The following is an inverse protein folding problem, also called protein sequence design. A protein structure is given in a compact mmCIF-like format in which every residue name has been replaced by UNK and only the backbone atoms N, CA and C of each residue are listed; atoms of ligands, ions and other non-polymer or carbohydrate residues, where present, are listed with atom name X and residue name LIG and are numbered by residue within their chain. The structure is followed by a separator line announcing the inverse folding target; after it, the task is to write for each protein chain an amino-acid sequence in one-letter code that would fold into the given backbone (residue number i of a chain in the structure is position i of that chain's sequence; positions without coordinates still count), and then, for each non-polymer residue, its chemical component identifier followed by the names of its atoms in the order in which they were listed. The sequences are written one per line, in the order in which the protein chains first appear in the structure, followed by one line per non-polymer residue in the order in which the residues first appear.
data_IF_118236128632
#
_entry.id   IF_118236128632
#
_cell.length_a   1.000
_cell.length_b   1.000
_cell.length_c   1.000
_cell.angle_alpha   90.00
_cell.angle_beta   90.00
_cell.angle_gamma   90.00
#
_symmetry.space_group_name_H-M   'P 1'
#
loop_
_entity.id
_entity.type
_entity.pdbx_description
1 polymer ?
#
# COMPACT_ATOMS: atom_id res chain seq x y z
N UNK A 1 34.60 -43.37 -28.33
CA UNK A 1 34.99 -42.23 -27.74
C UNK A 1 34.53 -41.24 -28.24
N UNK A 2 33.56 -40.33 -28.23
CA UNK A 2 33.06 -39.27 -28.73
C UNK A 2 33.25 -38.35 -27.64
N UNK A 3 34.13 -36.94 -28.56
CA UNK A 3 34.37 -36.06 -27.99
C UNK A 3 33.04 -35.36 -28.13
N UNK A 4 32.75 -34.94 -26.77
CA UNK A 4 31.60 -33.72 -26.75
C UNK A 4 32.25 -32.53 -26.76
N UNK A 5 32.22 -31.69 -28.26
CA UNK A 5 31.74 -30.48 -27.96
C UNK A 5 31.25 -29.62 -27.28
N UNK A 6 31.93 -28.82 -26.77
CA UNK A 6 31.27 -28.13 -25.49
C UNK A 6 30.78 -26.60 -26.68
N UNK A 7 30.07 -26.51 -26.64
CA UNK A 7 29.33 -25.25 -27.39
C UNK A 7 29.48 -24.18 -26.32
N UNK A 8 30.66 -23.58 -25.88
CA UNK A 8 30.64 -22.15 -24.99
C UNK A 8 30.75 -20.87 -25.82
N UNK A 9 30.89 -21.01 -27.33
CA UNK A 9 30.56 -19.83 -28.03
C UNK A 9 29.14 -18.88 -28.20
N UNK A 10 28.70 -18.74 -26.85
CA UNK A 10 27.39 -17.98 -26.02
C UNK A 10 27.66 -16.33 -26.46
N UNK A 11 27.29 -15.65 -27.30
CA UNK A 11 27.91 -14.14 -27.10
C UNK A 11 27.76 -13.88 -25.48
N UNK A 12 28.93 -12.68 -25.04
CA UNK A 12 28.29 -11.95 -23.46
C UNK A 12 27.27 -11.53 -23.86
N UNK A 13 26.28 -11.22 -23.18
CA UNK A 13 25.02 -10.85 -23.17
C UNK A 13 25.12 -9.16 -23.24
N UNK A 14 24.75 -8.71 -23.71
CA UNK A 14 25.54 -7.35 -24.43
C UNK A 14 23.72 -6.45 -23.32
N UNK A 15 24.91 -5.21 -22.27
CA UNK A 15 24.24 -5.37 -21.06
C UNK A 15 23.02 -4.08 -22.18
N UNK A 16 21.64 -4.44 -21.41
CA UNK A 16 20.80 -3.69 -21.77
C UNK A 16 20.22 -2.32 -20.99
N UNK A 17 19.89 -1.16 -20.90
CA UNK A 17 19.43 -0.04 -20.24
C UNK A 17 18.21 -0.79 -19.78
N UNK A 18 18.21 -1.25 -18.50
CA UNK A 18 16.72 -1.56 -18.44
C UNK A 18 15.58 -0.16 -18.40
N UNK A 19 16.42 1.18 -18.48
CA UNK A 19 15.29 2.30 -18.28
C UNK A 19 14.88 2.81 -19.67
N UNK A 20 15.46 1.92 -20.53
CA UNK A 20 14.51 1.65 -22.32
C UNK A 20 13.88 0.55 -22.56
N UNK A 21 13.91 -0.13 -21.60
CA UNK A 21 12.89 -1.29 -21.86
C UNK A 21 11.11 -0.85 -21.77
N UNK A 22 10.50 -0.66 -22.92
CA UNK A 22 9.00 -0.59 -23.10
C UNK A 22 8.28 -1.44 -22.13
N UNK A 23 7.63 -0.70 -21.37
CA UNK A 23 6.09 -1.40 -20.33
C UNK A 23 5.22 -1.73 -21.10
N UNK A 24 4.77 -2.90 -21.69
CA UNK A 24 3.99 -3.60 -23.04
C UNK A 24 2.61 -2.94 -21.86
N UNK A 25 1.69 -2.19 -22.88
CA UNK A 25 0.21 -2.22 -22.38
C UNK A 25 -0.79 -3.35 -22.77
N UNK A 26 -2.10 -3.37 -22.34
CA UNK A 26 -2.33 -5.16 -22.71
C UNK A 26 -3.12 -5.20 -24.06
N UNK A 27 -3.36 -3.55 -24.34
CA UNK A 27 -4.19 -3.12 -25.48
C UNK A 27 -3.78 -3.40 -26.66
N UNK A 28 -2.84 -3.12 -26.76
CA UNK A 28 -1.23 -3.40 -27.80
C UNK A 28 -1.14 -4.77 -28.25
N UNK A 29 -1.16 -5.72 -27.26
CA UNK A 29 -1.20 -7.13 -27.28
C UNK A 29 -1.94 -7.85 -27.84
N UNK A 30 -3.16 -7.39 -27.41
CA UNK A 30 -4.78 -7.92 -27.74
C UNK A 30 -4.60 -8.22 -29.46
N UNK A 31 -4.31 -7.38 -29.84
CA UNK A 31 -4.36 -7.37 -32.03
C UNK A 31 -3.18 -8.37 -31.89
N UNK A 32 -2.32 -9.09 -31.39
CA UNK A 32 -1.67 -9.85 -32.02
C UNK A 32 -2.50 -11.34 -31.97
N UNK A 33 -1.92 -12.42 -32.64
CA UNK A 33 -1.88 -13.79 -32.65
C UNK A 33 -1.44 -14.98 -31.41
N UNK A 34 -2.15 -15.70 -31.10
CA UNK A 34 -1.97 -16.36 -30.29
C UNK A 34 -0.17 -17.05 -29.57
N UNK A 35 0.16 -17.40 -31.31
CA UNK A 35 1.19 -17.41 -31.42
C UNK A 35 2.61 -16.46 -31.47
N UNK A 36 1.67 -15.50 -31.48
CA UNK A 36 3.39 -13.85 -31.57
C UNK A 36 2.94 -14.04 -30.34
N UNK A 37 1.74 -14.00 -29.24
CA UNK A 37 1.96 -13.96 -28.15
C UNK A 37 2.35 -14.99 -26.91
N UNK A 38 2.89 -16.05 -27.34
CA UNK A 38 3.55 -17.47 -27.02
C UNK A 38 4.98 -16.50 -27.02
N UNK A 39 5.53 -16.61 -28.57
CA UNK A 39 6.90 -16.29 -28.83
C UNK A 39 7.25 -15.19 -27.91
N UNK A 40 6.41 -14.41 -27.74
CA UNK A 40 7.17 -12.88 -26.90
C UNK A 40 6.95 -13.42 -25.39
N UNK A 41 6.31 -14.04 -25.30
CA UNK A 41 6.37 -14.98 -23.73
C UNK A 41 7.59 -15.28 -23.18
N UNK A 42 8.10 -16.57 -24.36
CA UNK A 42 9.18 -17.07 -24.32
C UNK A 42 10.34 -16.11 -24.21
N UNK A 43 10.23 -15.19 -25.21
CA UNK A 43 11.01 -14.25 -24.82
C UNK A 43 11.52 -13.63 -23.80
N UNK A 44 10.53 -13.01 -22.96
CA UNK A 44 10.41 -12.68 -22.11
C UNK A 44 10.99 -13.70 -20.68
N UNK A 45 10.74 -14.98 -21.20
CA UNK A 45 11.13 -15.23 -19.95
C UNK A 45 12.71 -15.87 -19.97
N UNK A 46 13.13 -15.90 -21.16
CA UNK A 46 14.59 -16.29 -21.05
C UNK A 46 15.46 -15.35 -20.94
N UNK A 47 15.04 -13.99 -21.50
CA UNK A 47 15.80 -12.95 -20.88
C UNK A 47 15.86 -12.59 -19.34
N UNK A 48 14.30 -12.92 -18.39
CA UNK A 48 14.30 -12.92 -17.22
C UNK A 48 15.39 -13.54 -16.76
N UNK A 49 15.57 -14.93 -17.02
CA UNK A 49 16.52 -15.76 -16.87
C UNK A 49 18.26 -15.44 -17.09
N UNK A 50 18.42 -14.64 -18.04
CA UNK A 50 19.51 -14.06 -18.70
C UNK A 50 20.04 -13.26 -17.65
N UNK A 51 19.17 -11.93 -17.28
CA UNK A 51 19.22 -10.74 -16.54
C UNK A 51 19.06 -10.79 -15.02
N UNK A 52 20.10 -10.71 -14.54
CA UNK A 52 19.85 -10.83 -12.69
C UNK A 52 19.71 -9.40 -12.17
N UNK A 53 19.72 -8.84 -13.18
CA UNK A 53 19.57 -7.14 -12.39
C UNK A 53 17.81 -6.67 -12.54
N UNK A 54 17.45 -6.99 -13.78
CA UNK A 54 15.89 -6.51 -13.78
C UNK A 54 15.23 -7.70 -13.59
N UNK A 55 14.37 -8.31 -13.02
CA UNK A 55 13.38 -9.17 -12.81
C UNK A 55 12.13 -8.74 -13.19
N UNK A 56 11.87 -7.49 -12.62
CA UNK A 56 10.74 -6.86 -12.52
C UNK A 56 9.89 -6.34 -13.43
N UNK A 57 10.54 -5.53 -14.21
CA UNK A 57 9.80 -5.48 -15.56
C UNK A 57 9.42 -6.38 -16.89
N UNK A 58 10.45 -7.21 -16.74
CA UNK A 58 10.36 -8.62 -17.53
C UNK A 58 8.69 -9.57 -16.97
N UNK A 59 8.69 -9.64 -15.60
CA UNK A 59 7.46 -9.90 -14.93
C UNK A 59 6.48 -9.03 -15.46
N UNK A 60 6.51 -7.88 -15.60
CA UNK A 60 5.12 -7.22 -15.77
C UNK A 60 5.15 -7.36 -17.15
N UNK A 61 5.84 -7.86 -18.20
CA UNK A 61 5.42 -7.84 -19.69
C UNK A 61 5.11 -9.04 -19.97
N UNK A 62 5.52 -10.09 -19.23
CA UNK A 62 5.05 -11.28 -19.57
C UNK A 62 3.62 -11.49 -18.63
N UNK A 63 3.69 -10.60 -17.50
CA UNK A 63 2.16 -10.55 -17.11
C UNK A 63 1.25 -9.80 -18.01
N UNK A 64 1.54 -8.93 -18.73
CA UNK A 64 0.91 -8.25 -20.01
C UNK A 64 0.45 -9.51 -20.68
N UNK A 65 1.62 -10.13 -21.02
CA UNK A 65 1.25 -11.22 -21.84
C UNK A 65 0.38 -12.14 -21.78
N UNK A 66 -0.06 -12.47 -20.49
CA UNK A 66 -0.78 -13.52 -19.91
C UNK A 66 -2.67 -12.94 -19.85
N UNK A 67 -2.28 -11.47 -19.61
CA UNK A 67 -3.80 -11.00 -19.84
C UNK A 67 -4.32 -10.82 -21.02
N UNK A 68 -3.25 -10.54 -21.85
CA UNK A 68 -3.60 -10.47 -23.19
C UNK A 68 -4.43 -12.10 -24.12
N UNK A 69 -3.83 -12.90 -23.24
CA UNK A 69 -4.33 -14.42 -23.87
C UNK A 69 -5.56 -14.58 -22.82
N UNK A 70 -5.24 -13.96 -21.50
CA UNK A 70 -7.07 -14.26 -21.36
C UNK A 70 -8.25 -13.79 -21.61
N UNK A 71 -7.90 -12.43 -22.29
CA UNK A 71 -8.77 -11.43 -23.12
C UNK A 71 -9.25 -12.65 -24.35
N UNK A 72 -8.34 -12.80 -24.86
CA UNK A 72 -8.21 -13.82 -26.13
C UNK A 72 -9.45 -14.97 -25.78
N UNK A 73 -8.99 -15.95 -24.73
CA UNK A 73 -9.71 -17.31 -24.19
C UNK A 73 -11.16 -16.68 -23.59
N UNK A 74 -11.51 -15.50 -23.42
CA UNK A 74 -12.51 -14.83 -22.90
C UNK A 74 -12.43 -15.55 -21.62
N UNK A 75 -11.40 -15.92 -20.29
CA UNK A 75 -11.21 -16.07 -19.14
C UNK A 75 -10.55 -15.00 -18.45
N UNK A 76 -11.01 -14.29 -18.05
CA UNK A 76 -10.28 -13.20 -17.16
C UNK A 76 -9.54 -13.95 -15.79
N UNK A 77 -10.32 -14.98 -15.31
CA UNK A 77 -9.39 -15.72 -14.07
C UNK A 77 -8.23 -16.68 -14.51
N UNK A 78 -8.28 -17.32 -15.41
CA UNK A 78 -7.17 -17.96 -16.23
C UNK A 78 -7.28 -19.26 -15.11
N UNK A 79 -8.55 -19.87 -15.36
CA UNK A 79 -8.63 -20.83 -15.05
C UNK A 79 -9.13 -21.98 -16.37
N UNK A 80 -9.48 -21.65 -17.38
CA UNK A 80 -9.43 -22.35 -18.84
C UNK A 80 -8.78 -23.33 -18.68
N UNK A 81 -9.02 -24.20 -19.71
CA UNK A 81 -7.56 -25.52 -19.75
C UNK A 81 -6.71 -25.13 -20.72
N UNK A 82 -7.35 -24.57 -22.21
CA UNK A 82 -6.24 -24.12 -23.24
C UNK A 82 -5.58 -22.91 -22.60
N UNK A 83 -5.69 -21.72 -22.01
CA UNK A 83 -4.96 -20.68 -21.56
C UNK A 83 -3.94 -21.42 -20.19
N UNK A 84 -4.46 -22.28 -20.03
CA UNK A 84 -3.25 -23.37 -19.04
C UNK A 84 -2.32 -23.60 -19.41
N UNK A 85 -2.80 -24.25 -20.72
CA UNK A 85 -1.95 -25.37 -21.38
C UNK A 85 -1.35 -24.68 -22.09
N UNK A 86 -1.82 -23.33 -22.56
CA UNK A 86 -0.45 -22.00 -23.50
C UNK A 86 0.12 -21.77 -22.37
N UNK A 87 0.17 -21.21 -21.35
CA UNK A 87 0.75 -20.74 -20.35
C UNK A 87 2.00 -21.72 -19.76
N UNK A 88 1.33 -23.15 -19.51
CA UNK A 88 2.35 -23.82 -19.55
C UNK A 88 3.86 -23.85 -20.14
N UNK A 89 3.15 -24.12 -21.98
CA UNK A 89 3.78 -24.09 -23.01
C UNK A 89 5.01 -23.48 -22.68
N UNK A 90 4.56 -22.08 -23.02
CA UNK A 90 5.41 -20.43 -22.26
C UNK A 90 6.02 -20.94 -21.36
N UNK A 91 6.38 -21.35 -19.96
CA UNK A 91 7.22 -21.29 -19.00
C UNK A 91 7.94 -22.67 -19.17
N UNK A 92 7.48 -23.68 -20.10
CA UNK A 92 8.38 -24.69 -19.81
C UNK A 92 9.19 -23.87 -21.25
N UNK A 93 9.21 -23.33 -22.12
CA UNK A 93 10.14 -23.14 -23.40
C UNK A 93 10.93 -22.03 -22.85
N UNK A 94 10.47 -21.42 -21.44
CA UNK A 94 11.57 -20.32 -21.28
C UNK A 94 12.15 -20.95 -20.77
N UNK A 95 12.24 -22.42 -19.76
CA UNK A 95 13.18 -22.76 -18.62
C UNK A 95 12.84 -22.14 -17.11
N UNK A 96 11.66 -21.55 -17.38
CA UNK A 96 10.92 -20.67 -15.75
C UNK A 96 10.42 -21.87 -14.84
N UNK A 97 11.10 -21.50 -13.49
CA UNK A 97 10.56 -22.23 -12.57
C UNK A 97 9.19 -21.99 -11.63
N UNK A 98 8.77 -22.52 -10.78
CA UNK A 98 7.56 -22.57 -9.84
C UNK A 98 7.81 -21.22 -9.27
N UNK A 99 8.80 -20.65 -8.76
CA UNK A 99 9.17 -19.47 -8.24
C UNK A 99 8.54 -18.34 -8.93
N UNK A 100 8.92 -18.10 -10.34
CA UNK A 100 8.52 -16.78 -11.78
C UNK A 100 7.10 -16.95 -11.39
N UNK A 101 6.25 -18.08 -11.72
CA UNK A 101 5.01 -18.22 -11.75
C UNK A 101 4.31 -17.38 -10.77
N UNK A 102 4.57 -17.13 -9.24
CA UNK A 102 4.32 -17.08 -8.29
C UNK A 102 4.62 -15.60 -8.50
N UNK A 103 5.34 -14.96 -8.59
CA UNK A 103 5.64 -13.14 -9.13
C UNK A 103 4.89 -12.93 -10.05
N UNK A 104 4.86 -13.74 -11.89
CA UNK A 104 3.90 -13.35 -12.66
C UNK A 104 2.58 -13.12 -12.59
N UNK A 105 1.94 -14.26 -11.29
CA UNK A 105 0.75 -14.23 -10.60
C UNK A 105 0.09 -12.89 -10.03
N UNK A 106 1.22 -12.43 -9.46
CA UNK A 106 0.88 -10.87 -8.56
C UNK A 106 0.89 -9.79 -9.30
N UNK A 107 1.60 -10.17 -10.60
CA UNK A 107 2.08 -8.65 -11.37
C UNK A 107 0.58 -8.92 -12.25
N UNK A 108 -0.06 -9.51 -12.49
CA UNK A 108 -1.40 -10.13 -13.06
C UNK A 108 -2.96 -9.37 -12.62
N UNK A 109 -2.31 -9.93 -11.27
CA UNK A 109 -3.31 -9.28 -10.48
C UNK A 109 -3.43 -7.72 -10.24
N UNK A 110 -2.11 -7.25 -10.16
CA UNK A 110 -2.05 -5.90 -10.19
C UNK A 110 -2.76 -4.87 -11.42
N UNK A 111 -2.15 -5.78 -12.79
CA UNK A 111 -2.62 -5.22 -13.84
C UNK A 111 -4.32 -5.76 -14.47
N UNK A 112 -5.30 -6.50 -13.94
CA UNK A 112 -6.38 -6.53 -14.43
C UNK A 112 -7.33 -5.16 -13.07
N UNK A 113 -6.71 -4.92 -12.30
CA UNK A 113 -7.09 -3.51 -11.07
C UNK A 113 -6.71 -2.65 -11.99
N UNK A 114 -5.71 -2.11 -12.78
CA UNK A 114 -5.23 -1.36 -13.22
C UNK A 114 -6.23 -0.66 -14.68
N UNK A 115 -6.55 -2.30 -15.47
CA UNK A 115 -6.97 -2.29 -17.12
C UNK A 115 -8.61 -2.40 -16.54
N UNK A 116 -9.03 -2.96 -15.19
CA UNK A 116 -10.54 -3.09 -15.06
C UNK A 116 -11.14 -2.31 -13.85
N UNK A 117 -12.52 -1.85 -14.03
CA UNK A 117 -13.43 -1.56 -12.68
C UNK A 117 -13.48 -2.44 -11.54
N UNK A 118 -13.58 -1.87 -10.39
CA UNK A 118 -14.30 -2.81 -9.84
C UNK A 118 -15.74 -3.83 -9.97
N UNK A 119 -16.72 -3.13 -10.31
CA UNK A 119 -17.71 -3.39 -11.12
C UNK A 119 -17.25 -4.73 -12.38
N UNK A 120 -16.52 -4.56 -12.80
CA UNK A 120 -15.59 -5.79 -13.79
C UNK A 120 -15.40 -6.76 -13.39
N UNK A 121 -14.84 -6.64 -12.37
CA UNK A 121 -13.64 -7.27 -11.50
C UNK A 121 -14.52 -8.53 -11.02
N UNK A 122 -15.42 -8.16 -10.36
CA UNK A 122 -16.76 -8.51 -9.39
C UNK A 122 -17.39 -9.78 -10.13
N UNK A 123 -17.36 -8.77 -11.51
CA UNK A 123 -18.44 -9.62 -12.29
C UNK A 123 -17.58 -10.83 -12.95
N UNK A 124 -16.46 -11.09 -13.09
CA UNK A 124 -15.49 -12.17 -13.59
C UNK A 124 -14.90 -12.44 -11.77
N UNK A 125 -15.43 -12.43 -10.57
CA UNK A 125 -15.48 -13.04 -9.82
C UNK A 125 -13.72 -12.73 -9.27
N UNK A 126 -13.34 -11.58 -9.47
CA UNK A 126 -11.89 -11.34 -9.07
C UNK A 126 -12.00 -10.10 -8.35
N UNK A 127 -11.23 -10.10 -7.23
CA UNK A 127 -11.17 -9.70 -5.72
C UNK A 127 -11.02 -8.08 -6.30
N UNK A 128 -11.92 -7.01 -5.82
CA UNK A 128 -11.39 -5.67 -6.42
C UNK A 128 -10.06 -4.96 -5.66
N UNK A 129 -9.97 -5.51 -4.14
CA UNK A 129 -8.71 -4.73 -3.45
C UNK A 129 -7.47 -6.14 -4.09
N UNK A 130 -6.06 -4.70 -3.49
CA UNK A 130 -4.98 -5.07 -3.52
C UNK A 130 -4.81 -6.69 -2.51
N UNK A 131 -3.82 -7.34 -2.93
CA UNK A 131 -2.90 -8.27 -1.15
C UNK A 131 -2.87 -7.23 -0.71
N UNK A 132 -2.12 -6.48 -0.89
CA UNK A 132 -1.61 -5.30 -0.09
C UNK A 132 -2.48 -4.27 0.57
N UNK A 133 -3.55 -3.34 0.37
CA UNK A 133 -4.46 -2.96 0.64
C UNK A 133 -5.33 -4.50 1.83
N UNK A 134 -5.95 -5.55 1.56
CA UNK A 134 -6.26 -6.15 2.49
C UNK A 134 -5.12 -6.30 3.57
N UNK A 135 -4.21 -6.70 3.58
CA UNK A 135 -3.05 -6.73 4.61
C UNK A 135 -3.05 -5.37 5.41
N UNK A 136 -3.30 -3.91 4.89
CA UNK A 136 -3.74 -2.73 6.01
C UNK A 136 -4.90 -2.72 6.59
N UNK A 137 -5.50 -3.41 5.49
CA UNK A 137 -7.24 -3.21 6.69
C UNK A 137 -6.78 -3.93 7.14
N UNK A 138 -6.57 -5.31 7.27
CA UNK A 138 -6.67 -6.25 8.46
C UNK A 138 -5.61 -6.10 9.47
N UNK A 139 -4.91 -5.20 9.61
CA UNK A 139 -3.83 -4.53 10.16
C UNK A 139 -4.58 -3.75 11.41
N UNK A 140 -5.37 -2.95 10.37
CA UNK A 140 -6.25 -1.33 10.99
C UNK A 140 -7.34 -2.12 11.64
N UNK A 141 -7.99 -3.13 11.44
CA UNK A 141 -9.39 -3.60 11.74
C UNK A 141 -9.07 -4.25 13.10
N UNK A 142 -7.44 -4.80 13.20
CA UNK A 142 -7.15 -5.49 14.33
C UNK A 142 -6.39 -4.68 15.74
N UNK A 143 -6.40 -3.70 15.25
CA UNK A 143 -5.36 -2.17 15.84
C UNK A 143 -6.66 -1.88 16.58
N UNK A 144 -7.95 -1.75 15.97
CA UNK A 144 -8.95 -0.94 16.46
C UNK A 144 -9.86 -2.55 17.55
N UNK A 145 -9.97 -3.13 17.23
CA UNK A 145 -10.12 -3.90 17.82
C UNK A 145 -9.56 -4.63 19.56
N UNK A 146 -8.31 -4.39 19.29
CA UNK A 146 -7.12 -4.55 20.24
C UNK A 146 -7.31 -2.88 21.67
N UNK A 147 -7.78 -2.07 20.22
CA UNK A 147 -8.00 -0.82 21.31
C UNK A 147 -9.68 -0.98 21.69
N UNK A 148 -10.06 -1.51 21.03
CA UNK A 148 -11.80 -1.76 21.59
C UNK A 148 -11.64 -2.52 22.62
N UNK A 149 -10.73 -4.18 23.20
CA UNK A 149 -10.80 -4.53 23.89
C UNK A 149 -9.77 -4.35 25.14
N UNK A 150 -8.69 -2.89 25.15
CA UNK A 150 -8.31 -2.24 25.74
C UNK A 150 -9.18 -1.52 26.53
N UNK A 151 -10.15 -0.96 25.73
CA UNK A 151 -10.78 0.22 26.38
C UNK A 151 -12.22 -0.48 27.37
N UNK A 152 -12.37 -1.67 27.10
CA UNK A 152 -13.42 -2.25 27.70
C UNK A 152 -12.80 -2.97 29.01
N UNK A 153 -11.53 -3.38 28.97
CA UNK A 153 -11.10 -3.58 30.02
C UNK A 153 -10.53 -2.79 31.16
N UNK A 154 -10.24 -1.33 30.48
CA UNK A 154 -9.96 -0.58 31.39
C UNK A 154 -11.01 0.17 31.75
N UNK A 155 -11.95 0.00 31.14
CA UNK A 155 -13.66 0.67 32.19
C UNK A 155 -14.40 -0.67 32.74
N UNK A 156 -13.85 -1.94 32.86
CA UNK A 156 -14.16 -2.70 33.57
C UNK A 156 -13.54 -2.84 35.10
N UNK A 157 -12.38 -1.95 34.86
CA UNK A 157 -10.95 -2.05 36.24
C UNK A 157 -11.94 -0.60 36.94
N UNK A 158 -12.10 0.62 36.29
CA UNK A 158 -12.76 2.17 36.98
C UNK A 158 -13.63 1.51 37.47
N UNK A 159 -14.73 0.60 37.05
CA UNK A 159 -15.71 0.09 37.41
C UNK A 159 -15.61 -0.56 39.11
N UNK A 160 -14.92 -1.70 39.12
CA UNK A 160 -14.19 -2.01 40.08
C UNK A 160 -12.96 -1.06 41.01
N UNK A 161 -12.36 -0.16 40.88
CA UNK A 161 -11.45 0.70 41.94
C UNK A 161 -12.62 1.90 42.24
N UNK A 162 -14.13 1.80 41.94
CA UNK A 162 -14.92 2.88 42.30
C UNK A 162 -15.79 1.96 43.40
N UNK A 163 -15.62 0.89 43.93
CA UNK A 163 -16.39 -0.33 44.54
C UNK A 163 -15.35 -0.74 45.78
N UNK A 164 -14.37 -0.15 45.75
CA UNK A 164 -13.14 -0.22 47.12
C UNK A 164 -12.63 0.80 47.60
N UNK A 165 -13.46 1.14 48.87
CA UNK A 165 -12.82 2.37 49.25
C UNK A 165 -11.61 2.35 49.97
N UNK A 166 -10.60 2.81 48.96
CA UNK A 166 -9.21 1.90 49.70
C UNK A 166 -8.96 2.74 50.92
N UNK A 167 -8.02 1.65 52.17
CA UNK A 167 -7.89 2.25 53.12
C UNK A 167 -6.99 3.13 53.52
N UNK A 168 -6.94 3.55 54.19
CA UNK A 168 -5.98 4.99 54.42
C UNK A 168 -4.57 4.48 54.71
N UNK A 169 -3.19 4.76 54.39
CA UNK A 169 -2.04 4.63 54.85
C UNK A 169 -0.84 3.55 54.64
N UNK A 170 0.21 3.57 53.90
CA UNK A 170 1.33 4.34 55.00
C UNK A 170 2.72 4.73 54.03
N UNK A 171 3.87 5.66 54.56
CA UNK A 171 4.43 6.12 53.53
C UNK A 171 5.69 4.69 53.47
N UNK A 172 6.60 4.62 52.64
CA UNK A 172 7.73 3.64 52.62
C UNK A 172 8.83 4.65 52.70
N UNK A 173 10.25 3.71 52.99
CA UNK A 173 11.22 5.24 53.43
C UNK A 173 12.09 5.04 52.00
N UNK A 174 13.09 6.58 52.38
CA UNK A 174 14.01 5.82 51.15
C UNK A 174 15.45 5.48 51.20
N UNK A 175 15.84 4.75 50.19
CA UNK A 175 17.43 4.34 49.67
C UNK A 175 17.86 5.28 49.17
N UNK A 176 18.99 5.63 49.00
CA UNK A 176 19.81 6.29 48.26
C UNK A 176 20.70 5.66 47.41
N UNK A 177 20.62 6.17 46.36
CA UNK A 177 22.11 6.28 45.10
C UNK A 177 21.82 6.03 43.54
N UNK A 178 22.80 6.94 42.82
CA UNK A 178 23.36 7.94 42.81
C UNK A 178 23.37 8.53 41.19
N UNK A 179 23.67 9.91 40.80
CA UNK A 179 23.91 10.05 39.12
C UNK A 179 23.17 10.53 38.18
N UNK A 180 23.22 11.60 37.52
CA UNK A 180 23.58 12.62 36.89
C UNK A 180 22.69 13.51 36.02
N UNK A 181 22.25 14.65 36.31
CA UNK A 181 22.73 15.72 36.39
C UNK A 181 22.57 15.65 34.77
N UNK A 182 21.90 16.78 33.91
CA UNK A 182 21.02 18.38 33.97
C UNK A 182 20.75 18.67 32.96
N UNK A 183 19.59 20.01 32.40
CA UNK A 183 19.83 20.74 32.36
C UNK A 183 17.90 21.27 32.12
N UNK A 184 17.53 21.99 33.15
CA UNK A 184 17.11 23.32 33.52
C UNK A 184 16.31 24.13 32.88
N UNK A 185 15.07 24.16 33.49
CA UNK A 185 13.92 25.34 32.47
C UNK A 185 12.48 25.24 33.13
N UNK A 186 12.84 25.69 34.14
CA UNK A 186 11.45 26.49 35.05
C UNK A 186 10.11 26.84 34.30
N UNK A 187 9.17 26.10 34.58
CA UNK A 187 7.76 26.69 34.07
C UNK A 187 6.68 25.77 34.30
N UNK A 188 5.93 26.29 35.42
CA UNK A 188 4.55 25.90 35.77
C UNK A 188 3.56 25.03 34.90
N UNK A 189 3.68 23.56 35.19
CA UNK A 189 2.53 23.16 34.32
C UNK A 189 1.81 22.16 34.63
N UNK A 190 0.65 22.61 35.22
CA UNK A 190 -0.61 21.38 35.49
C UNK A 190 -0.21 20.06 35.48
N UNK A 191 -0.74 19.54 36.42
CA UNK A 191 -0.37 17.70 36.85
C UNK A 191 -1.08 17.20 35.56
N UNK A 192 -1.25 17.30 34.38
CA UNK A 192 -1.99 16.34 33.10
C UNK A 192 -1.52 15.20 33.32
N UNK A 193 -2.32 14.52 33.76
CA UNK A 193 -1.84 12.43 33.81
C UNK A 193 -2.07 12.43 32.12
N UNK A 194 -1.01 11.14 32.20
CA UNK A 194 -0.55 10.69 30.66
C UNK A 194 -1.01 10.65 29.85
N UNK A 195 -2.64 10.21 29.87
CA UNK A 195 -3.49 9.87 28.79
C UNK A 195 -3.58 11.40 27.87
N UNK A 196 -3.83 12.58 28.48
CA UNK A 196 -3.85 13.49 27.90
C UNK A 196 -2.99 14.19 27.13
N UNK A 197 -1.86 14.14 27.84
CA UNK A 197 -0.45 14.45 27.07
C UNK A 197 -0.52 13.66 25.84
N UNK A 198 -0.62 12.37 25.67
CA UNK A 198 -0.72 11.58 24.62
C UNK A 198 -2.08 11.81 23.52
N UNK A 199 -3.21 12.14 23.61
CA UNK A 199 -3.97 12.68 22.97
C UNK A 199 -4.08 13.82 22.71
N UNK A 200 -2.93 15.23 23.40
CA UNK A 200 -2.47 15.89 22.49
C UNK A 200 -1.61 15.94 21.53
N UNK A 201 -0.55 15.14 21.69
CA UNK A 201 0.71 14.85 21.02
C UNK A 201 -0.12 14.02 19.51
N UNK A 202 -1.29 13.29 19.74
CA UNK A 202 -2.07 12.61 18.48
C UNK A 202 -2.54 13.81 17.19
N UNK A 203 -3.58 14.59 18.17
CA UNK A 203 -3.96 15.94 17.60
C UNK A 203 -3.20 16.83 16.88
N UNK A 204 -1.96 16.94 17.36
CA UNK A 204 -0.98 17.62 16.77
C UNK A 204 -0.41 16.74 15.58
N UNK A 205 -0.45 15.62 15.89
CA UNK A 205 0.12 14.71 14.44
C UNK A 205 -0.56 14.65 13.30
N UNK A 206 -1.93 14.60 13.67
CA UNK A 206 -3.37 14.57 12.72
C UNK A 206 -3.59 16.34 12.07
N UNK A 207 -3.23 16.85 12.56
CA UNK A 207 -3.08 18.08 12.29
C UNK A 207 -1.80 18.48 10.99
N UNK A 208 -0.62 17.51 11.52
CA UNK A 208 0.31 17.74 10.60
C UNK A 208 0.32 16.74 9.21
N UNK A 209 -0.62 15.63 9.20
CA UNK A 209 -0.91 14.89 8.18
C UNK A 209 -2.02 15.37 7.25
N UNK A 210 -2.53 15.97 7.98
CA UNK A 210 -3.69 17.10 7.27
C UNK A 210 -3.53 18.08 6.31
N UNK A 211 -2.43 18.75 6.94
CA UNK A 211 -1.50 19.75 6.12
C UNK A 211 -0.76 19.17 4.83
N UNK A 212 -0.42 18.16 5.33
CA UNK A 212 0.54 17.82 4.12
C UNK A 212 -0.53 16.82 3.20
N UNK A 213 -1.57 16.59 3.41
CA UNK A 213 -2.52 16.09 2.50
C UNK A 213 -3.34 17.72 1.49
N UNK A 214 -3.72 18.49 2.34
CA UNK A 214 -3.77 19.38 1.77
C UNK A 214 -2.38 20.52 0.70
N UNK A 215 -1.26 19.87 1.23
CA UNK A 215 -0.18 20.71 0.33
C UNK A 215 0.14 19.76 -1.28
N UNK A 216 -0.43 19.05 -1.33
CA UNK A 216 -0.36 17.48 -2.68
C UNK A 216 -1.55 17.84 -3.05
N UNK A 217 -2.23 18.65 -3.12
CA UNK A 217 -3.22 19.39 -4.07
C UNK A 217 -2.67 19.93 -4.95
N UNK A 218 -2.49 19.95 -6.36
CA UNK A 218 -1.90 20.53 -7.51
C UNK A 218 -2.93 21.50 -8.13
N UNK A 219 -2.62 22.91 -8.25
CA UNK A 219 -3.38 23.84 -8.77
C UNK A 219 -3.75 23.42 -10.49
N UNK A 220 -2.61 22.94 -10.53
CA UNK A 220 -2.93 22.39 -12.27
C UNK A 220 -3.63 21.44 -13.04
N UNK A 221 -3.77 20.57 -11.37
CA UNK A 221 -4.37 19.33 -12.01
C UNK A 221 -5.64 19.47 -11.80
N UNK A 222 -5.82 20.60 -10.81
CA UNK A 222 -7.84 21.03 -10.62
C UNK A 222 -7.81 22.21 -11.33
N UNK A 223 -7.47 22.78 -12.44
CA UNK A 223 -7.71 23.78 -13.57
C UNK A 223 -7.49 22.49 -15.01
N UNK A 224 -7.17 21.51 -14.76
CA UNK A 224 -6.65 20.95 -16.20
C UNK A 224 -7.47 19.55 -16.43
N UNK A 225 -7.65 18.46 -15.04
CA UNK A 225 -8.09 17.39 -15.23
C UNK A 225 -9.83 17.61 -14.32
N UNK A 226 -9.94 18.11 -13.93
CA UNK A 226 -11.47 18.35 -12.53
C UNK A 226 -12.48 18.53 -13.82
N UNK A 227 -13.35 18.05 -13.70
CA UNK A 227 -14.50 18.37 -14.16
C UNK A 227 -15.42 19.45 -13.20
N UNK A 228 -16.27 20.66 -13.45
CA UNK A 228 -16.91 21.47 -13.53
C UNK A 228 -18.03 20.69 -11.83
N UNK A 229 -18.11 19.68 -12.03
CA UNK A 229 -18.99 18.79 -11.10
C UNK A 229 -18.19 18.54 -9.75
N UNK A 230 -16.69 17.82 -10.17
CA UNK A 230 -15.85 17.43 -9.47
C UNK A 230 -15.21 18.38 -8.52
N UNK A 231 -14.95 20.13 -9.32
CA UNK A 231 -14.68 21.01 -8.39
C UNK A 231 -15.35 21.50 -7.58
N UNK A 232 -16.74 21.76 -8.05
CA UNK A 232 -18.11 22.04 -6.86
C UNK A 232 -18.03 21.15 -5.78
N UNK A 233 -17.78 19.67 -5.88
CA UNK A 233 -17.23 19.17 -4.92
C UNK A 233 -16.24 19.06 -3.84
N UNK A 234 -15.16 19.88 -4.47
CA UNK A 234 -14.04 20.11 -3.74
C UNK A 234 -13.90 20.72 -2.80
N UNK A 235 -14.67 22.27 -3.50
CA UNK A 235 -14.59 23.46 -2.75
C UNK A 235 -15.39 23.25 -2.04
N UNK A 236 -17.05 22.32 -1.60
CA UNK A 236 -17.57 21.90 -0.61
C UNK A 236 -17.10 21.53 0.31
N UNK A 237 -15.62 20.91 0.05
CA UNK A 237 -15.49 19.92 0.87
C UNK A 237 -14.02 20.53 1.78
N UNK A 238 -13.63 21.42 0.95
CA UNK A 238 -13.01 22.67 1.21
C UNK A 238 -13.78 23.77 2.19
N UNK A 239 -14.57 24.17 2.09
CA UNK A 239 -15.44 24.88 2.81
C UNK A 239 -16.02 24.56 4.29
N UNK A 240 -16.05 23.47 4.01
CA UNK A 240 -16.42 22.44 5.10
C UNK A 240 -15.37 22.07 6.28
N UNK A 241 -14.15 21.89 5.99
CA UNK A 241 -13.06 21.81 6.32
C UNK A 241 -12.28 23.48 6.97
N UNK A 242 -12.52 24.16 6.44
CA UNK A 242 -12.67 25.69 6.82
C UNK A 242 -13.06 26.12 7.63
N UNK A 243 -14.88 25.98 7.84
CA UNK A 243 -15.52 25.97 8.90
C UNK A 243 -15.38 25.34 9.90
N UNK A 244 -14.61 23.56 9.99
CA UNK A 244 -14.49 22.88 11.09
C UNK A 244 -13.12 24.02 11.95
N UNK A 245 -11.92 24.11 10.92
CA UNK A 245 -11.02 24.62 11.53
C UNK A 245 -11.02 26.00 12.02
N UNK A 246 -12.23 27.01 11.83
CA UNK A 246 -12.36 27.70 12.05
C UNK A 246 -12.97 27.89 13.76
N UNK A 247 -13.93 26.51 13.64
CA UNK A 247 -14.65 26.61 15.04
C UNK A 247 -13.55 25.99 15.85
N UNK A 248 -12.59 25.01 15.63
CA UNK A 248 -11.44 24.68 16.28
C UNK A 248 -10.33 25.86 16.73
N UNK A 249 -10.19 26.87 15.94
CA UNK A 249 -9.87 28.04 16.44
C UNK A 249 -10.32 28.84 17.18
N UNK A 250 -11.55 28.91 17.14
CA UNK A 250 -11.96 29.54 18.80
C UNK A 250 -12.07 28.80 19.76
N UNK A 251 -11.35 27.44 19.78
CA UNK A 251 -11.22 27.04 21.17
C UNK A 251 -9.27 26.94 21.63
N UNK A 252 -8.76 27.26 20.54
CA UNK A 252 -7.00 27.68 20.89
C UNK A 252 -6.77 29.19 20.78
N UNK A 253 -7.88 30.05 20.74
CA UNK A 253 -7.74 31.37 20.97
C UNK A 253 -8.14 31.76 22.44
N UNK A 254 -7.02 31.68 23.27
CA UNK A 254 -7.41 32.52 24.50
C UNK A 254 -8.21 33.73 24.36
N UNK A 255 -9.07 34.06 25.47
CA UNK A 255 -9.50 35.26 25.33
C UNK A 255 -8.94 36.39 25.50
N UNK A 256 -9.03 37.31 24.83
CA UNK A 256 -8.15 38.39 25.47
C UNK A 256 -9.07 39.14 26.19
N UNK A 257 -8.23 39.35 27.61
CA UNK A 257 -9.00 40.00 28.56
C UNK A 257 -9.19 41.78 27.72
N UNK A 258 -10.23 41.76 27.97
CA UNK A 258 -10.44 43.58 27.77
C UNK A 258 -9.79 44.26 28.88
N UNK A 259 -9.27 45.51 28.26
CA UNK A 259 -8.57 46.56 28.70
C UNK A 259 -10.24 47.47 29.55
#
# INVERSE_FOLDING_TARGET
MGEVSRRDDAPAPVPVDPATLPTLEVDELVKESEDQLAARGVAYGREYIRIEHHPTMLLKNLAAVAVALRVKYGDMRGQSYEYRQRMREIYAAAGMGSEVQGSVRYHIGNLLRRSMTPRELEKHELLPTSPLERLQDGREIRAKLTQAAKTLESMDKSLIEGLIPSPVAKPKPAKKSAKQAQASGKGDAPKSTGPELKATADALRLATVANGIIGQLDADVIDDHMTDGQRAKLDDELAAIQKRLTALRRHTRKPSSKV
#
